data_IF_951396909742
#
_entry.id   IF_951396909742
#
_cell.length_a   1.000
_cell.length_b   1.000
_cell.length_c   1.000
_cell.angle_alpha   90.00
_cell.angle_beta   90.00
_cell.angle_gamma   90.00
#
_symmetry.space_group_name_H-M   'P 1'
#
loop_
_entity.id
_entity.type
_entity.pdbx_description
1 polymer ?
#
# COMPACT_ATOMS: atom_id res chain seq x y z
N UNK A 1 63.33 -32.13 -19.92
CA UNK A 1 62.27 -30.94 -21.21
C UNK A 1 60.90 -31.63 -20.16
N UNK A 2 60.04 -30.79 -19.01
CA UNK A 2 59.16 -31.01 -18.36
C UNK A 2 57.97 -29.52 -18.99
N UNK A 3 57.06 -30.09 -19.81
CA UNK A 3 56.42 -29.34 -20.18
C UNK A 3 55.34 -28.86 -19.24
N UNK A 4 55.11 -27.68 -18.76
CA UNK A 4 53.57 -27.25 -18.22
C UNK A 4 52.65 -26.70 -18.81
N UNK A 5 51.68 -27.61 -18.62
CA UNK A 5 49.95 -26.85 -19.61
C UNK A 5 50.03 -25.85 -18.29
N UNK A 6 49.53 -24.49 -18.72
CA UNK A 6 48.62 -23.81 -18.08
C UNK A 6 47.55 -23.76 -18.46
N UNK A 7 46.79 -24.12 -17.56
CA UNK A 7 44.80 -24.05 -18.15
C UNK A 7 44.46 -23.19 -17.38
N UNK A 8 43.97 -22.11 -18.13
CA UNK A 8 42.97 -20.37 -18.18
C UNK A 8 41.71 -21.41 -17.89
N UNK A 9 41.47 -20.70 -16.73
CA UNK A 9 40.01 -21.30 -16.10
C UNK A 9 39.71 -19.64 -16.60
N UNK A 10 38.97 -19.86 -17.54
CA UNK A 10 37.51 -18.33 -17.59
C UNK A 10 36.69 -17.97 -16.98
N UNK A 11 36.57 -17.26 -15.86
CA UNK A 11 35.50 -17.09 -15.00
C UNK A 11 34.57 -16.12 -16.05
N UNK A 12 33.52 -16.92 -16.37
CA UNK A 12 32.24 -16.14 -17.02
C UNK A 12 31.66 -15.48 -15.88
N UNK A 13 31.73 -14.58 -15.07
CA UNK A 13 30.74 -13.51 -14.49
C UNK A 13 29.23 -13.46 -15.06
N UNK A 14 28.56 -14.43 -14.62
CA UNK A 14 26.61 -14.04 -15.20
C UNK A 14 26.02 -13.18 -13.95
N UNK A 15 26.29 -11.74 -14.59
CA UNK A 15 25.58 -11.01 -14.15
C UNK A 15 24.03 -10.75 -13.90
N UNK A 16 23.38 -11.12 -12.71
CA UNK A 16 22.28 -11.61 -12.53
C UNK A 16 21.17 -9.77 -12.37
N UNK A 17 20.47 -9.65 -13.80
CA UNK A 17 19.70 -8.78 -13.52
C UNK A 17 18.58 -9.18 -12.91
N UNK A 18 18.40 -8.55 -11.99
CA UNK A 18 17.38 -8.33 -10.67
C UNK A 18 16.31 -7.28 -11.58
N UNK A 19 15.62 -8.39 -12.31
CA UNK A 19 14.24 -7.74 -12.71
C UNK A 19 13.52 -7.51 -11.38
N UNK A 20 13.19 -6.72 -10.51
CA UNK A 20 11.92 -6.54 -9.70
C UNK A 20 10.70 -6.75 -10.64
N UNK A 21 10.86 -7.96 -10.53
CA UNK A 21 8.96 -8.41 -11.06
C UNK A 21 7.94 -7.83 -9.66
N UNK A 22 6.98 -7.29 -10.58
CA UNK A 22 6.14 -6.52 -9.69
C UNK A 22 5.12 -7.75 -9.20
N UNK A 23 5.07 -7.74 -7.83
CA UNK A 23 4.55 -8.86 -7.10
C UNK A 23 2.95 -8.53 -7.55
N UNK A 24 2.65 -9.12 -8.43
CA UNK A 24 0.96 -9.32 -8.61
C UNK A 24 0.22 -10.41 -7.42
N UNK A 25 0.23 -10.01 -6.47
CA UNK A 25 -0.36 -10.85 -5.77
C UNK A 25 -2.31 -11.35 -6.14
N UNK A 26 -2.40 -11.99 -7.08
CA UNK A 26 -3.96 -12.34 -7.45
C UNK A 26 -4.60 -12.98 -6.13
N UNK A 27 -5.94 -12.46 -5.94
CA UNK A 27 -6.83 -13.30 -4.99
C UNK A 27 -7.36 -14.59 -5.82
N UNK A 28 -8.06 -15.64 -5.23
CA UNK A 28 -8.82 -16.64 -5.52
C UNK A 28 -10.10 -15.88 -6.42
N UNK A 29 -9.98 -15.30 -6.45
CA UNK A 29 -11.37 -14.05 -7.48
C UNK A 29 -10.98 -13.86 -8.09
N UNK A 30 -9.67 -13.42 -8.68
CA UNK A 30 -8.84 -13.18 -10.04
C UNK A 30 -8.91 -11.27 -9.35
N UNK A 31 -8.45 -10.79 -8.49
CA UNK A 31 -8.63 -9.19 -8.28
C UNK A 31 -7.18 -9.35 -8.05
N UNK A 32 -6.41 -8.44 -8.78
CA UNK A 32 -4.88 -8.47 -8.74
C UNK A 32 -5.01 -6.78 -8.59
N UNK A 33 -4.52 -6.29 -7.19
CA UNK A 33 -4.53 -4.87 -7.12
C UNK A 33 -2.61 -5.00 -7.18
N UNK A 34 -2.53 -3.17 -8.30
CA UNK A 34 -1.39 -2.69 -7.92
C UNK A 34 -0.61 -2.63 -6.41
N UNK A 35 0.68 -2.99 -6.54
CA UNK A 35 1.49 -2.88 -5.26
C UNK A 35 0.58 -3.25 -4.05
N UNK A 36 -0.01 -4.02 -3.87
CA UNK A 36 -0.64 -4.54 -3.03
C UNK A 36 0.15 -5.08 -1.34
N UNK A 37 -0.45 -4.72 -0.84
CA UNK A 37 -0.16 -4.98 1.16
C UNK A 37 -1.66 -5.59 1.28
N UNK A 38 -1.28 -7.03 2.21
CA UNK A 38 -2.41 -6.68 3.34
C UNK A 38 -1.46 -7.04 4.62
N UNK A 39 -2.35 -6.08 5.63
CA UNK A 39 -1.55 -5.56 6.70
C UNK A 39 -1.78 -6.24 7.55
N UNK A 40 -3.32 -6.75 7.81
CA UNK A 40 -4.52 -7.87 8.47
C UNK A 40 -4.99 -7.94 7.78
N UNK A 41 -6.28 -9.29 8.21
CA UNK A 41 -7.23 -9.88 7.68
C UNK A 41 -8.23 -8.70 7.51
N UNK A 42 -8.48 -7.11 7.94
CA UNK A 42 -9.49 -6.21 8.11
C UNK A 42 -8.56 -4.82 7.33
N UNK A 43 -7.11 -4.89 6.96
CA UNK A 43 -6.99 -4.12 5.80
C UNK A 43 -6.31 -4.19 4.83
N UNK A 44 -6.39 -4.03 4.02
CA UNK A 44 -5.85 -4.06 2.39
C UNK A 44 -5.14 -2.67 1.81
N UNK A 45 -3.85 -2.30 1.28
CA UNK A 45 -3.19 -0.85 0.77
C UNK A 45 -3.44 -1.60 -0.42
N UNK A 46 -3.47 -0.47 -1.49
CA UNK A 46 -3.23 -0.72 -2.96
C UNK A 46 -2.85 0.41 -3.39
N UNK A 47 -2.19 0.32 -5.17
CA UNK A 47 -2.70 1.57 -5.81
C UNK A 47 -4.36 1.72 -6.19
N UNK A 48 -4.20 3.11 -7.54
CA UNK A 48 -5.77 2.93 -7.96
C UNK A 48 -6.03 1.97 -8.62
N UNK A 49 -7.08 0.62 -7.88
CA UNK A 49 -8.11 0.21 -8.82
C UNK A 49 -8.43 0.52 -10.02
N UNK A 50 -8.12 -0.59 -11.48
CA UNK A 50 -8.74 -0.10 -12.86
C UNK A 50 -10.28 -0.07 -12.56
N UNK A 51 -10.82 0.36 -13.79
CA UNK A 51 -12.34 0.01 -13.64
C UNK A 51 -13.06 -1.39 -13.46
N UNK A 52 -12.01 -2.10 -13.72
CA UNK A 52 -12.80 -3.79 -13.87
C UNK A 52 -12.26 -4.29 -12.71
N UNK A 53 -11.61 -4.06 -11.72
CA UNK A 53 -11.33 -4.85 -10.42
C UNK A 53 -11.91 -3.78 -9.72
N UNK A 54 -12.07 -2.60 -9.12
CA UNK A 54 -13.38 -1.79 -8.60
C UNK A 54 -15.05 -2.91 -8.75
N UNK A 55 -15.03 -3.17 -10.14
CA UNK A 55 -16.50 -3.92 -10.21
C UNK A 55 -16.20 -5.47 -9.33
N UNK A 56 -15.06 -5.42 -8.96
CA UNK A 56 -14.93 -6.55 -8.38
C UNK A 56 -14.94 -6.88 -6.86
N UNK A 57 -14.85 -6.00 -6.13
CA UNK A 57 -13.92 -5.15 -4.81
C UNK A 57 -15.44 -6.20 -3.99
N UNK A 58 -16.56 -6.29 -3.86
CA UNK A 58 -17.36 -6.60 -3.20
C UNK A 58 -17.11 -8.26 -2.93
N UNK A 59 -17.16 -8.90 -4.53
CA UNK A 59 -17.08 -10.19 -4.36
C UNK A 59 -15.43 -11.05 -3.68
N UNK A 60 -14.86 -10.28 -3.87
CA UNK A 60 -13.44 -10.49 -3.01
C UNK A 60 -13.62 -10.10 -2.00
N UNK A 61 -14.75 -9.98 -1.53
CA UNK A 61 -14.70 -10.06 0.56
C UNK A 61 -14.44 -8.59 0.84
N UNK A 62 -14.50 -7.73 0.47
CA UNK A 62 -14.02 -6.12 0.95
C UNK A 62 -15.46 -5.68 1.26
N UNK A 63 -15.53 -4.69 2.11
CA UNK A 63 -17.08 -4.36 2.45
C UNK A 63 -16.73 -2.08 2.33
N UNK A 64 -15.52 -2.28 2.27
CA UNK A 64 -15.77 -0.58 2.22
C UNK A 64 -13.87 -0.70 1.33
N UNK A 65 -13.90 0.81 0.58
CA UNK A 65 -13.03 1.09 0.29
C UNK A 65 -12.70 2.69 0.57
N UNK A 66 -11.18 3.19 1.21
CA UNK A 66 -11.00 4.48 1.96
C UNK A 66 -10.11 4.99 0.12
N UNK A 67 -10.19 6.03 -0.31
CA UNK A 67 -9.64 6.74 -1.11
C UNK A 67 -8.42 7.76 -0.77
N UNK A 68 -7.17 7.87 -1.05
CA UNK A 68 -6.64 9.02 -0.17
C UNK A 68 -5.69 9.88 -1.57
N UNK A 69 -6.02 9.78 -2.70
CA UNK A 69 -5.59 10.37 -3.07
C UNK A 69 -6.89 11.44 -4.30
N UNK A 70 -6.58 12.61 -4.65
CA UNK A 70 -7.29 13.56 -5.45
C UNK A 70 -7.72 12.83 -7.09
N UNK A 71 -9.21 13.30 -6.56
CA UNK A 71 -9.67 12.82 -8.18
C UNK A 71 -9.32 13.22 -9.82
N UNK A 72 -8.17 13.99 -9.08
CA UNK A 72 -7.71 14.66 -10.39
C UNK A 72 -6.31 14.51 -10.94
N UNK A 73 -5.57 12.68 -10.58
CA UNK A 73 -4.74 12.15 -10.70
C UNK A 73 -4.78 11.54 -12.18
N UNK A 74 -3.86 11.11 -12.67
CA UNK A 74 -3.91 10.66 -14.43
C UNK A 74 -4.75 8.69 -14.36
N UNK A 75 -4.22 8.23 -13.05
CA UNK A 75 -5.48 7.06 -12.97
C UNK A 75 -6.57 7.00 -12.58
N UNK A 76 -6.89 8.30 -11.99
CA UNK A 76 -7.91 8.23 -11.26
C UNK A 76 -8.93 8.08 -12.41
N UNK A 77 -10.20 6.98 -11.36
CA UNK A 77 -11.58 6.45 -11.93
C UNK A 77 -12.68 6.89 -11.78
N UNK A 78 -13.34 7.59 -13.42
CA UNK A 78 -14.92 8.38 -13.16
C UNK A 78 -15.44 7.62 -12.67
N UNK A 79 -16.35 8.63 -11.09
CA UNK A 79 -17.55 8.35 -10.28
C UNK A 79 -17.08 6.91 -10.10
N UNK A 80 -15.82 7.21 -9.18
CA UNK A 80 -15.26 5.59 -8.59
C UNK A 80 -16.41 5.17 -7.42
N UNK A 81 -16.65 6.34 -6.46
CA UNK A 81 -17.79 6.47 -5.98
C UNK A 81 -19.14 5.63 -5.99
N UNK A 82 -19.33 5.60 -7.37
CA UNK A 82 -20.69 5.37 -7.31
C UNK A 82 -20.66 3.58 -8.05
N UNK A 83 -18.71 3.40 -8.36
CA UNK A 83 -19.14 2.12 -8.75
C UNK A 83 -19.10 1.07 -7.67
N UNK A 84 -17.95 1.78 -6.69
CA UNK A 84 -18.10 0.76 -5.28
C UNK A 84 -19.51 1.18 -4.80
N UNK A 85 -20.63 1.98 -4.32
CA UNK A 85 -21.43 1.97 -3.53
C UNK A 85 -22.68 1.58 -4.61
N UNK A 86 -22.75 1.15 -5.59
CA UNK A 86 -23.66 0.63 -6.54
C UNK A 86 -23.66 -1.37 -6.19
N UNK A 87 -22.20 -1.56 -5.36
CA UNK A 87 -22.02 -3.07 -5.53
C UNK A 87 -22.69 -3.02 -3.43
N UNK A 88 -22.93 -2.09 -3.00
CA UNK A 88 -23.64 -1.89 -1.67
C UNK A 88 -22.42 -2.11 -0.23
N UNK A 89 -20.95 -1.52 -0.73
CA UNK A 89 -19.90 -0.89 0.10
C UNK A 89 -20.15 0.40 0.49
N UNK A 90 -19.12 0.81 1.21
CA UNK A 90 -19.30 1.66 1.77
C UNK A 90 -18.12 2.87 0.85
N UNK A 91 -17.96 4.08 0.16
CA UNK A 91 -16.83 4.77 -0.61
C UNK A 91 -16.96 6.14 0.81
N UNK A 92 -15.35 6.04 1.04
CA UNK A 92 -14.67 6.92 2.01
C UNK A 92 -14.14 7.64 1.25
N UNK A 93 -13.70 9.11 0.60
CA UNK A 93 -13.03 9.73 0.19
C UNK A 93 -12.20 11.02 1.69
N UNK A 94 -10.75 10.59 1.46
CA UNK A 94 -10.01 11.84 2.17
C UNK A 94 -8.77 12.14 1.26
N UNK A 95 -8.80 13.27 1.07
CA UNK A 95 -7.69 13.39 -0.08
C UNK A 95 -6.54 13.79 0.65
N UNK A 96 -5.23 13.19 0.72
CA UNK A 96 -3.98 13.88 1.45
C UNK A 96 -3.10 14.30 0.45
N UNK A 97 -2.74 15.55 1.02
CA UNK A 97 -1.56 16.41 -0.27
C UNK A 97 -0.47 15.30 -0.26
N UNK A 98 0.13 15.44 -1.26
CA UNK A 98 1.53 14.61 -1.21
C UNK A 98 2.92 15.61 -0.86
N UNK A 99 2.60 16.67 -0.88
CA UNK A 99 4.00 17.41 -0.66
C UNK A 99 3.70 18.16 0.51
N UNK A 100 2.38 17.91 1.28
CA UNK A 100 2.40 18.37 2.61
C UNK A 100 1.57 17.70 3.26
N UNK A 101 1.34 16.36 3.47
CA UNK A 101 0.21 15.68 4.50
C UNK A 101 0.29 16.31 6.12
N UNK A 102 -0.80 16.50 6.77
CA UNK A 102 -0.76 16.52 7.48
C UNK A 102 -1.74 15.81 8.59
N UNK A 103 -0.90 15.36 10.02
CA UNK A 103 -1.36 14.62 11.40
C UNK A 103 -3.29 14.47 10.84
N UNK A 104 -3.60 15.80 10.60
CA UNK A 104 -5.17 15.64 10.76
C UNK A 104 -5.52 14.44 9.50
N UNK A 105 -5.12 14.19 8.79
CA UNK A 105 -5.75 13.35 7.28
C UNK A 105 -5.63 11.68 7.80
N UNK A 106 -4.49 11.69 8.55
CA UNK A 106 -4.08 10.38 9.96
C UNK A 106 -5.38 10.21 10.81
N UNK A 107 -5.59 11.18 11.52
CA UNK A 107 -6.49 11.44 12.52
C UNK A 107 -7.82 10.78 11.75
N UNK A 108 -8.18 11.52 10.91
CA UNK A 108 -9.33 10.90 10.23
C UNK A 108 -9.77 9.30 9.38
N UNK A 109 -8.50 9.14 8.91
CA UNK A 109 -8.86 8.10 8.37
C UNK A 109 -8.76 6.95 9.57
N UNK A 110 -7.83 7.23 10.78
CA UNK A 110 -7.99 5.90 11.70
C UNK A 110 -9.29 6.30 12.49
N UNK A 111 -9.75 7.30 12.92
CA UNK A 111 -11.66 7.54 13.19
C UNK A 111 -12.06 6.67 12.17
N UNK A 112 -12.34 6.83 11.21
CA UNK A 112 -12.91 5.95 9.91
C UNK A 112 -12.70 4.51 10.37
N UNK A 113 -11.43 4.17 10.08
CA UNK A 113 -11.24 2.46 10.29
C UNK A 113 -11.92 2.31 12.04
N UNK A 114 -11.91 2.95 12.95
CA UNK A 114 -12.09 2.49 13.77
C UNK A 114 -13.76 2.68 14.11
N UNK A 115 -14.84 3.20 13.29
CA UNK A 115 -16.15 3.41 13.06
C UNK A 115 -16.75 1.89 12.99
N UNK A 116 -15.73 0.70 12.26
CA UNK A 116 -16.14 -0.31 12.02
C UNK A 116 -16.00 -1.14 12.63
N UNK A 117 -16.56 -2.03 13.43
CA UNK A 117 -16.43 -3.13 14.01
C UNK A 117 -15.84 -4.59 13.61
N UNK A 118 -16.31 -4.74 12.01
CA UNK A 118 -15.87 -5.81 11.74
C UNK A 118 -15.46 -5.35 9.83
N UNK A 119 -15.34 -6.16 9.13
CA UNK A 119 -15.07 -6.24 7.77
C UNK A 119 -13.83 -6.00 7.13
N UNK A 120 -13.91 -5.89 5.89
CA UNK A 120 -12.37 -5.94 5.21
C UNK A 120 -12.37 -4.68 4.23
N UNK A 121 -11.06 -3.72 4.89
CA UNK A 121 -10.96 -2.50 4.14
C UNK A 121 -10.10 -1.97 3.15
N UNK A 122 -10.28 -1.68 1.77
CA UNK A 122 -9.19 -1.42 1.17
C UNK A 122 -8.82 -0.04 1.03
N UNK A 123 -7.58 0.15 0.97
CA UNK A 123 -7.17 1.70 1.35
C UNK A 123 -6.30 1.58 0.22
N UNK A 124 -6.66 2.89 -0.54
CA UNK A 124 -5.87 3.26 -1.98
C UNK A 124 -5.84 4.56 -2.16
N UNK A 125 -4.53 4.76 -3.04
CA UNK A 125 -4.48 5.96 -3.72
C UNK A 125 -3.54 5.77 -5.36
N UNK A 126 -2.77 6.61 -5.63
CA UNK A 126 -2.15 6.62 -7.14
C UNK A 126 -1.38 5.24 -7.29
N UNK A 127 -0.42 4.92 -6.07
CA UNK A 127 0.44 3.61 -6.58
C UNK A 127 0.75 2.91 -5.21
N UNK A 128 -0.08 3.37 -3.83
CA UNK A 128 -0.13 2.70 -2.94
C UNK A 128 0.95 3.00 -1.72
N UNK A 129 1.48 4.75 -2.61
CA UNK A 129 2.74 5.21 -1.52
C UNK A 129 1.68 6.24 -0.19
N UNK A 130 1.12 6.60 -0.35
CA UNK A 130 0.11 7.11 0.74
C UNK A 130 -0.72 6.34 1.73
N UNK A 131 -1.10 5.05 0.82
CA UNK A 131 -2.04 4.20 1.22
C UNK A 131 -1.19 3.50 2.28
N UNK A 132 0.15 2.85 1.89
CA UNK A 132 1.13 1.98 2.76
C UNK A 132 1.39 2.94 3.73
N UNK A 133 2.01 3.75 3.67
CA UNK A 133 2.13 4.98 5.25
C UNK A 133 0.93 4.85 5.74
N UNK A 134 0.10 5.20 5.17
CA UNK A 134 -1.33 5.17 6.49
C UNK A 134 -1.59 3.62 6.81
N UNK A 135 -1.48 2.84 6.10
CA UNK A 135 -2.06 1.17 6.62
C UNK A 135 -0.77 0.95 8.23
N UNK A 136 0.76 1.21 7.46
CA UNK A 136 2.40 1.30 8.11
C UNK A 136 1.54 1.69 9.87
N UNK A 137 1.25 3.38 9.67
CA UNK A 137 0.62 3.89 10.87
C UNK A 137 -0.25 3.45 11.99
N UNK A 138 -1.32 2.62 10.94
CA UNK A 138 -2.48 2.35 12.00
C UNK A 138 -2.13 0.68 12.16
N UNK A 139 -1.19 0.25 11.71
CA UNK A 139 -0.84 -1.11 12.57
C UNK A 139 -0.05 -0.70 13.61
N UNK A 140 1.30 -0.02 13.13
CA UNK A 140 1.83 0.59 14.70
C UNK A 140 1.07 1.19 15.70
N UNK A 141 0.10 1.83 15.97
CA UNK A 141 -0.54 2.87 16.86
C UNK A 141 -2.25 2.14 17.03
N UNK A 142 -2.47 1.86 16.32
CA UNK A 142 -4.26 1.61 16.73
C UNK A 142 -4.25 0.07 16.77
N UNK A 143 -2.86 -0.52 16.14
CA UNK A 143 -3.58 -2.61 16.19
C UNK A 143 -2.43 -3.06 16.85
N UNK A 144 -0.73 -2.22 17.30
CA UNK A 144 0.06 -2.78 18.19
C UNK A 144 0.97 -3.42 17.60
N UNK A 145 0.96 -3.52 16.31
CA UNK A 145 1.71 -4.02 15.42
C UNK A 145 3.45 -4.22 16.02
N UNK A 146 4.00 -5.44 15.77
CA UNK A 146 5.80 -4.83 15.29
C UNK A 146 6.21 -3.96 14.54
N UNK A 147 7.11 -3.05 15.18
CA UNK A 147 7.92 -1.46 14.22
C UNK A 147 8.38 -2.45 12.72
N UNK A 148 9.22 -2.93 13.33
CA UNK A 148 10.07 -3.75 12.22
C UNK A 148 9.61 -4.40 11.41
N UNK A 149 8.64 -5.17 12.09
CA UNK A 149 7.90 -5.77 10.95
C UNK A 149 6.71 -5.23 9.84
N UNK A 150 5.93 -3.81 10.54
CA UNK A 150 5.57 -2.95 10.12
C UNK A 150 6.18 -2.07 8.56
N UNK A 151 7.16 -1.91 9.16
CA UNK A 151 7.81 -1.12 8.38
C UNK A 151 8.58 -1.80 7.07
N UNK A 152 8.70 -2.82 7.45
CA UNK A 152 9.46 -4.22 6.03
C UNK A 152 7.94 -3.97 5.53
N UNK A 153 6.86 -4.37 5.67
CA UNK A 153 6.29 -4.29 4.77
C UNK A 153 5.65 -3.03 3.76
N UNK A 154 5.51 -1.75 4.56
CA UNK A 154 5.42 -0.68 3.72
C UNK A 154 6.63 -0.20 2.77
N UNK A 155 7.89 -0.49 3.43
CA UNK A 155 9.22 -0.16 2.76
C UNK A 155 9.38 -1.66 1.11
N UNK A 156 8.48 -2.56 1.42
CA UNK A 156 8.35 -3.25 0.08
C UNK A 156 7.91 -2.44 -0.89
N UNK A 157 6.82 -1.62 -1.01
CA UNK A 157 6.50 -0.57 -1.79
C UNK A 157 6.66 0.64 -1.67
N UNK A 158 6.65 1.50 -0.93
CA UNK A 158 7.30 2.70 -0.77
C UNK A 158 8.58 2.94 0.64
N UNK A 159 9.79 3.22 0.44
CA UNK A 159 10.55 4.10 0.72
C UNK A 159 10.22 5.62 1.03
N UNK A 160 9.61 6.19 2.37
CA UNK A 160 9.28 7.47 2.25
C UNK A 160 10.39 8.22 1.87
N UNK A 161 9.89 9.53 1.60
CA UNK A 161 11.24 10.57 1.34
C UNK A 161 11.32 11.17 2.55
N UNK A 162 11.94 12.67 2.36
CA UNK A 162 12.37 13.57 3.82
C UNK A 162 10.59 14.18 4.23
N UNK A 163 9.66 14.30 3.26
CA UNK A 163 8.26 14.56 3.50
C UNK A 163 7.69 13.77 4.07
N UNK A 164 7.44 12.46 3.48
CA UNK A 164 6.97 11.37 4.22
C UNK A 164 7.55 11.24 5.83
N UNK A 165 8.60 10.60 5.79
CA UNK A 165 9.45 10.71 6.69
C UNK A 165 9.04 11.83 7.96
N UNK A 166 9.14 12.90 7.91
CA UNK A 166 8.77 14.30 8.52
C UNK A 166 7.38 13.91 9.32
N UNK A 167 6.41 13.49 7.90
CA UNK A 167 5.28 13.22 8.73
C UNK A 167 5.02 11.97 9.12
N UNK A 168 5.97 10.81 9.44
CA UNK A 168 5.43 9.34 9.69
C UNK A 168 5.94 10.20 11.21
N UNK A 169 7.32 10.84 11.32
CA UNK A 169 7.46 10.64 13.08
C UNK A 169 6.38 12.38 13.72
N UNK A 170 5.74 13.06 12.80
CA UNK A 170 4.88 13.76 13.64
C UNK A 170 3.78 12.91 13.98
N UNK A 171 3.11 11.92 13.60
CA UNK A 171 2.14 11.48 13.75
C UNK A 171 2.24 10.19 14.80
N UNK A 172 3.00 9.86 14.61
CA UNK A 172 3.93 8.84 16.00
C UNK A 172 4.35 9.84 17.41
N UNK A 173 4.89 10.63 17.03
CA UNK A 173 5.41 11.86 18.44
C UNK A 173 3.22 12.14 18.69
N UNK A 174 2.48 12.39 18.25
CA UNK A 174 1.30 12.91 18.35
C UNK A 174 0.70 12.00 19.18
N UNK A 175 0.99 10.54 19.10
CA UNK A 175 0.38 9.63 20.11
C UNK A 175 1.51 9.07 20.99
N UNK A 176 2.48 9.84 21.17
CA UNK A 176 3.34 9.38 22.43
C UNK A 176 4.32 8.22 21.89
N UNK A 177 4.84 7.63 20.95
CA UNK A 177 5.74 6.73 20.55
C UNK A 177 6.89 7.61 19.96
N UNK A 178 7.48 7.50 21.11
CA UNK A 178 9.03 8.08 20.07
C UNK A 178 10.00 6.69 19.45
#
# INVERSE_FOLDING_TARGET
MKTIFVTFLLFLLAGSLNAHADVVNSDSNGLSLLNRIDYSPSLTTSGQPTEGELALIASAGFDRVIFLAFTNHPKAVAHEDYVVRDQGLQFIHIPVEWESPIPADFAAFAAMMQTFDSGRTLVHCEVNFRASVFGFLYQVLVEGADLDEATSLMQSICVPDDTWEAFIVRVMNDKGVD
#
